data_IF_374533677643
#
_entry.id   IF_374533677643
#
_cell.length_a   1.000
_cell.length_b   1.000
_cell.length_c   1.000
_cell.angle_alpha   90.00
_cell.angle_beta   90.00
_cell.angle_gamma   90.00
#
_symmetry.space_group_name_H-M   'P 1'
#
loop_
_entity.id
_entity.type
_entity.pdbx_description
1 polymer ?
#
# COMPACT_ATOMS: atom_id res chain seq x y z
N UNK A 1 -10.76 18.40 -2.34
CA UNK A 1 -9.00 17.74 -1.36
C UNK A 1 -8.09 17.06 -2.44
N UNK A 2 -6.54 17.26 -2.28
CA UNK A 2 -5.34 17.35 -3.42
C UNK A 2 -4.72 15.94 -2.87
N UNK A 3 -4.62 14.96 -4.24
CA UNK A 3 -3.99 13.72 -3.94
C UNK A 3 -2.32 14.01 -4.42
N UNK A 4 -1.50 14.13 -3.35
CA UNK A 4 0.44 13.51 -3.98
C UNK A 4 0.35 12.05 -4.05
N UNK A 5 0.56 12.00 -5.09
CA UNK A 5 0.88 10.31 -5.83
C UNK A 5 1.97 10.71 -6.85
N UNK A 6 2.23 9.05 -6.74
CA UNK A 6 3.51 8.61 -7.93
C UNK A 6 2.61 6.94 -8.24
N UNK A 7 2.60 6.81 -9.80
CA UNK A 7 2.00 5.93 -10.39
C UNK A 7 2.58 5.12 -9.71
N UNK A 8 3.70 4.04 -9.20
CA UNK A 8 4.50 3.82 -8.43
C UNK A 8 4.29 2.78 -7.40
N UNK A 9 3.93 4.26 -6.47
CA UNK A 9 3.95 3.82 -5.05
C UNK A 9 3.11 3.01 -4.58
N UNK A 10 3.46 1.85 -3.95
CA UNK A 10 2.51 0.83 -3.56
C UNK A 10 1.59 1.62 -1.97
N UNK A 11 2.17 2.50 -1.18
CA UNK A 11 1.58 3.35 -0.23
C UNK A 11 0.49 4.16 -0.61
N UNK A 12 0.55 4.70 -2.19
CA UNK A 12 -0.17 5.61 -2.65
C UNK A 12 -1.57 4.83 -3.41
N UNK A 13 -0.83 3.67 -3.55
CA UNK A 13 -1.72 2.49 -4.34
C UNK A 13 -2.74 2.12 -3.20
N UNK A 14 -2.93 2.48 -1.78
CA UNK A 14 -3.46 1.98 -1.01
C UNK A 14 -4.68 3.26 -1.18
N UNK A 15 -4.28 4.01 -0.67
CA UNK A 15 -4.76 5.55 -0.62
C UNK A 15 -5.97 5.49 -2.22
N UNK A 16 -5.58 5.07 -3.28
CA UNK A 16 -6.55 5.32 -4.37
C UNK A 16 -7.80 4.13 -4.34
N UNK A 17 -7.45 2.95 -3.56
CA UNK A 17 -8.27 1.78 -3.40
C UNK A 17 -9.09 2.62 -2.33
N UNK A 18 -8.47 3.01 -1.55
CA UNK A 18 -9.61 3.86 -0.58
C UNK A 18 -10.69 4.89 -0.81
N UNK A 19 -10.10 5.59 -1.83
CA UNK A 19 -11.03 6.45 -2.05
C UNK A 19 -11.66 6.17 -3.32
N UNK A 20 -11.70 4.34 -3.69
CA UNK A 20 -12.07 4.55 -5.26
C UNK A 20 -13.35 3.41 -4.75
N UNK A 21 -13.05 2.59 -3.18
CA UNK A 21 -13.88 2.24 -2.28
C UNK A 21 -15.02 3.15 -1.81
N UNK A 22 -14.62 4.44 -1.27
CA UNK A 22 -15.74 5.36 -1.10
C UNK A 22 -16.60 6.19 -2.13
N UNK A 23 -15.95 5.52 -3.27
CA UNK A 23 -16.46 6.89 -4.47
C UNK A 23 -15.46 7.92 -3.96
N UNK A 24 -14.98 8.79 -3.57
CA UNK A 24 -14.17 9.67 -3.83
C UNK A 24 -13.24 10.11 -4.56
N UNK A 25 -13.61 11.00 -5.61
CA UNK A 25 -12.03 11.63 -6.61
C UNK A 25 -11.92 13.11 -5.77
N UNK A 26 -10.38 12.70 -5.97
CA UNK A 26 -9.36 13.92 -5.57
C UNK A 26 -10.05 15.16 -6.49
N UNK A 27 -9.92 16.66 -6.07
CA UNK A 27 -10.50 17.53 -6.68
C UNK A 27 -8.81 17.61 -7.76
N UNK A 28 -7.74 17.47 -7.63
CA UNK A 28 -6.74 17.64 -8.14
C UNK A 28 -5.56 15.98 -7.77
N UNK A 29 -4.93 15.89 -8.89
CA UNK A 29 -3.60 14.59 -8.32
C UNK A 29 -2.40 15.11 -8.90
N UNK A 30 -1.62 15.57 -7.81
CA UNK A 30 -0.10 15.93 -7.98
C UNK A 30 0.96 15.13 -8.12
N UNK A 31 1.54 14.97 -9.48
CA UNK A 31 2.74 13.66 -9.78
C UNK A 31 4.29 14.37 -8.77
N UNK A 32 3.82 13.60 -8.07
CA UNK A 32 5.97 13.51 -6.71
C UNK A 32 6.47 12.36 -7.47
N UNK A 33 7.35 12.29 -8.69
CA UNK A 33 7.98 11.96 -9.52
C UNK A 33 9.21 11.23 -8.45
N UNK A 34 9.07 9.99 -7.92
CA UNK A 34 10.32 9.28 -7.03
C UNK A 34 11.66 9.20 -7.42
N UNK A 35 11.43 8.81 -8.77
CA UNK A 35 12.82 8.66 -9.81
C UNK A 35 13.82 10.03 -9.76
N UNK A 36 12.89 11.03 -9.97
CA UNK A 36 13.62 12.03 -10.63
C UNK A 36 14.05 13.07 -9.03
N UNK A 37 13.24 12.49 -7.94
CA UNK A 37 13.63 13.34 -6.70
C UNK A 37 12.75 14.51 -6.39
N UNK A 38 11.78 14.14 -7.75
CA UNK A 38 11.06 15.68 -6.73
C UNK A 38 10.27 15.39 -5.55
N UNK A 39 10.17 14.59 -4.66
CA UNK A 39 10.11 14.29 -3.00
C UNK A 39 10.80 15.25 -2.39
N UNK A 40 12.09 15.45 -3.07
CA UNK A 40 13.46 16.24 -2.42
C UNK A 40 12.74 17.45 -2.30
N UNK A 41 12.35 18.29 -3.16
CA UNK A 41 12.23 19.66 -3.76
C UNK A 41 11.34 20.55 -2.55
N UNK A 42 12.08 21.82 -1.95
CA UNK A 42 11.15 22.51 -0.64
C UNK A 42 9.94 23.11 -1.13
N UNK A 43 9.26 22.72 -1.99
CA UNK A 43 7.78 22.33 -1.33
C UNK A 43 7.51 21.61 -1.42
N UNK A 44 7.54 20.40 -1.54
CA UNK A 44 6.90 19.07 -1.16
C UNK A 44 7.48 19.11 -0.24
N UNK A 45 8.47 19.79 0.74
CA UNK A 45 9.25 19.09 2.00
C UNK A 45 8.40 20.04 2.59
N UNK A 46 7.70 20.81 2.55
CA UNK A 46 7.04 21.93 2.93
C UNK A 46 5.44 21.28 3.64
N UNK A 47 4.86 20.35 2.65
CA UNK A 47 3.82 19.59 2.82
C UNK A 47 4.06 18.11 3.35
N UNK A 48 5.40 17.23 3.44
CA UNK A 48 5.60 16.19 3.99
C UNK A 48 7.54 16.57 4.22
N UNK A 49 7.75 16.75 5.46
CA UNK A 49 9.34 16.70 6.02
C UNK A 49 9.95 15.51 5.47
N UNK A 50 9.00 14.32 5.91
CA UNK A 50 9.31 12.79 5.39
C UNK A 50 9.53 12.54 3.94
N UNK A 51 9.51 13.63 3.20
CA UNK A 51 9.70 13.71 1.50
C UNK A 51 9.04 12.08 1.44
N UNK A 52 8.21 11.66 1.62
CA UNK A 52 7.34 10.81 1.19
C UNK A 52 5.97 10.74 0.82
N UNK A 53 5.38 9.53 -0.06
CA UNK A 53 3.85 9.83 -0.49
C UNK A 53 3.61 8.33 0.30
N UNK A 54 1.82 8.67 0.06
CA UNK A 54 1.01 9.66 -0.53
C UNK A 54 1.06 10.77 0.94
N UNK A 55 0.62 12.29 0.57
CA UNK A 55 -0.16 13.09 1.23
C UNK A 55 -1.37 13.83 0.81
N UNK A 56 -2.13 13.62 1.46
CA UNK A 56 -3.52 14.26 1.00
C UNK A 56 -4.18 15.60 1.75
N UNK A 57 -4.45 16.75 1.11
CA UNK A 57 -4.48 17.75 1.44
C UNK A 57 -6.22 17.97 1.47
N UNK A 58 -6.46 18.78 2.45
CA UNK A 58 -8.41 18.64 2.60
C UNK A 58 -8.66 20.52 1.95
N UNK A 59 -9.63 20.16 1.72
CA UNK A 59 -9.73 21.72 1.14
C UNK A 59 -9.98 23.03 2.27
N UNK A 60 -9.78 22.01 3.70
CA UNK A 60 -9.57 23.19 4.77
C UNK A 60 -7.79 23.68 5.20
N UNK A 61 -7.11 22.85 3.85
CA UNK A 61 -5.84 23.01 3.94
C UNK A 61 -4.64 21.71 5.02
N UNK A 62 -5.59 20.94 4.99
CA UNK A 62 -5.16 20.33 6.69
C UNK A 62 -4.26 19.35 5.74
N UNK A 63 -3.13 19.07 5.87
CA UNK A 63 -2.44 17.78 5.68
C UNK A 63 -2.56 16.60 6.23
N UNK A 64 -3.12 15.46 5.48
CA UNK A 64 -2.74 14.48 5.90
C UNK A 64 -1.63 13.68 4.95
N UNK A 65 -0.69 12.56 6.27
CA UNK A 65 0.41 11.72 6.12
C UNK A 65 0.29 10.43 6.36
N UNK A 66 0.84 9.70 6.06
CA UNK A 66 0.91 8.02 6.01
C UNK A 66 0.39 7.13 5.47
N UNK A 67 0.20 6.67 4.99
CA UNK A 67 -1.22 6.01 4.51
C UNK A 67 -1.94 5.02 5.31
N UNK A 68 -1.54 4.48 6.15
CA UNK A 68 -3.11 3.37 7.42
C UNK A 68 -3.47 4.81 8.03
N UNK A 69 -2.68 6.16 8.07
CA UNK A 69 -3.60 7.09 9.25
C UNK A 69 -4.38 7.64 7.92
N UNK A 70 -3.95 7.69 6.58
CA UNK A 70 -5.30 8.56 5.44
C UNK A 70 -6.33 7.69 5.42
N UNK A 71 -6.38 6.16 5.75
CA UNK A 71 -7.21 4.81 5.30
C UNK A 71 -8.36 5.38 6.58
N UNK A 72 -7.55 5.12 7.71
CA UNK A 72 -8.72 5.54 8.72
C UNK A 72 -9.01 6.44 8.94
N UNK A 73 -8.42 7.60 8.32
CA UNK A 73 -9.70 9.12 8.49
C UNK A 73 -10.39 9.30 6.99
N UNK A 74 -10.28 8.34 6.25
CA UNK A 74 -11.35 8.07 5.30
C UNK A 74 -12.46 7.31 5.90
N UNK A 75 -12.00 6.23 6.48
CA UNK A 75 -12.77 5.18 7.28
C UNK A 75 -14.33 6.02 8.24
N UNK A 76 -13.24 6.88 9.46
CA UNK A 76 -13.77 7.97 9.96
C UNK A 76 -14.99 8.61 9.30
N UNK A 77 -14.15 9.86 8.76
CA UNK A 77 -15.42 10.79 7.90
C UNK A 77 -16.27 10.03 6.73
N UNK A 78 -15.91 9.17 6.08
CA UNK A 78 -16.78 8.37 4.94
C UNK A 78 -17.03 6.67 5.51
N UNK A 79 -17.67 6.70 6.36
CA UNK A 79 -18.10 5.49 6.97
C UNK A 79 -18.19 4.23 5.93
N UNK A 80 -18.92 4.50 5.21
CA UNK A 80 -19.60 3.46 3.68
C UNK A 80 -19.10 3.38 2.69
N UNK A 81 -18.70 2.04 2.20
CA UNK A 81 -18.46 0.84 2.86
C UNK A 81 -17.38 0.88 3.84
N UNK A 82 -17.59 0.31 5.49
CA UNK A 82 -16.80 0.54 6.76
C UNK A 82 -15.34 -0.56 5.99
N UNK A 83 -14.04 -0.24 6.58
CA UNK A 83 -12.77 -0.30 5.93
C UNK A 83 -12.00 -1.22 7.44
N UNK A 84 -12.79 -1.17 8.62
CA UNK A 84 -12.37 -1.55 9.90
C UNK A 84 -13.62 -2.00 10.34
N UNK A 85 -13.65 -3.60 10.94
CA UNK A 85 -14.92 -3.83 12.00
C UNK A 85 -15.36 -3.66 13.19
N UNK A 86 -16.18 -3.27 13.48
CA UNK A 86 -16.95 -2.47 14.87
C UNK A 86 -16.24 -3.32 16.00
N UNK A 87 -16.34 -4.43 15.67
CA UNK A 87 -15.30 -5.33 16.88
C UNK A 87 -14.25 -4.78 17.38
N UNK A 88 -13.46 -4.93 18.67
CA UNK A 88 -12.74 -3.64 19.00
C UNK A 88 -11.31 -5.39 18.67
N UNK A 89 -12.05 -6.38 18.89
CA UNK A 89 -10.94 -7.53 18.71
C UNK A 89 -10.50 -7.85 17.32
N UNK A 90 -11.53 -7.74 16.58
CA UNK A 90 -11.20 -7.79 14.76
C UNK A 90 -10.45 -6.72 14.50
N UNK A 91 -11.64 -5.53 14.61
CA UNK A 91 -10.07 -4.57 14.44
C UNK A 91 -8.69 -4.27 14.46
N UNK A 92 -8.52 -4.82 15.92
CA UNK A 92 -6.86 -5.11 15.99
C UNK A 92 -6.30 -5.76 15.21
N UNK A 93 -6.95 -7.26 14.76
CA UNK A 93 -6.04 -8.16 13.96
C UNK A 93 -6.58 -7.30 12.37
N UNK A 94 -7.04 -6.56 12.24
CA UNK A 94 -7.42 -5.96 10.35
C UNK A 94 -6.28 -5.19 10.21
N UNK A 95 -5.93 -4.37 11.77
CA UNK A 95 -4.64 -3.49 12.10
C UNK A 95 -3.65 -4.38 12.33
N UNK A 96 -3.32 -5.27 12.72
CA UNK A 96 -1.60 -6.22 12.95
C UNK A 96 -1.54 -6.87 11.48
N UNK A 97 -2.34 -7.26 10.49
CA UNK A 97 -1.97 -7.67 9.47
C UNK A 97 -1.89 -6.69 8.48
N UNK A 98 -2.74 -5.49 8.60
CA UNK A 98 -2.04 -4.15 7.70
C UNK A 98 -0.86 -3.93 7.95
N UNK A 99 -0.18 -3.95 8.93
CA UNK A 99 0.86 -3.07 9.69
C UNK A 99 2.27 -4.34 9.47
N UNK A 100 1.51 -5.50 9.43
CA UNK A 100 3.23 -6.66 9.10
C UNK A 100 3.04 -6.36 7.45
N UNK A 101 2.26 -5.37 6.73
CA UNK A 101 2.81 -4.87 5.17
C UNK A 101 3.15 -3.78 5.04
N UNK A 102 2.59 -2.85 6.36
CA UNK A 102 2.95 -1.06 5.92
C UNK A 102 3.67 -0.90 7.08
N UNK A 103 4.62 -1.33 8.18
CA UNK A 103 5.61 -1.07 9.00
C UNK A 103 6.93 -2.07 8.80
N UNK A 104 6.78 -3.40 9.23
CA UNK A 104 7.51 -4.49 9.09
C UNK A 104 8.32 -4.82 7.52
N UNK A 105 7.68 -4.75 6.15
CA UNK A 105 8.02 -4.83 5.44
C UNK A 105 8.03 -3.61 3.90
N UNK A 106 6.77 -2.57 4.26
CA UNK A 106 7.09 -1.82 3.20
C UNK A 106 7.84 -0.70 3.23
N UNK A 107 8.52 -0.69 4.27
CA UNK A 107 10.04 0.47 4.82
C UNK A 107 10.92 -0.33 4.04
N UNK A 108 11.02 -1.12 4.29
CA UNK A 108 12.46 -1.73 4.16
C UNK A 108 12.43 -1.69 2.61
N UNK A 109 11.71 -1.55 1.56
CA UNK A 109 12.05 -1.83 0.54
C UNK A 109 11.45 -0.64 -0.18
N UNK A 110 11.43 0.42 -0.03
CA UNK A 110 11.21 1.73 -0.11
C UNK A 110 12.22 2.49 -1.36
N UNK A 111 12.42 3.18 -1.65
CA UNK A 111 13.40 3.90 -3.36
C UNK A 111 14.39 4.70 -1.63
N UNK A 112 13.79 4.95 -1.10
CA UNK A 112 15.12 5.83 -0.21
C UNK A 112 16.02 5.02 0.30
N UNK A 113 15.41 3.50 1.30
CA UNK A 113 16.20 2.63 1.80
C UNK A 113 17.22 1.91 0.83
N UNK A 114 16.98 1.87 -0.89
CA UNK A 114 17.35 0.81 -1.42
C UNK A 114 18.64 1.98 -2.29
N UNK A 115 18.29 2.63 -2.39
CA UNK A 115 19.51 4.27 -2.79
C UNK A 115 20.31 3.79 -1.43
N UNK A 116 20.07 4.17 -0.30
CA UNK A 116 20.62 4.33 1.09
C UNK A 116 21.32 2.98 0.85
N UNK A 117 21.24 1.71 0.60
CA UNK A 117 21.49 0.73 0.97
C UNK A 117 22.73 0.68 -0.31
N UNK A 118 22.97 0.96 -1.56
CA UNK A 118 23.74 1.03 -2.60
C UNK A 118 24.59 2.15 -2.66
N UNK A 119 24.55 3.11 -2.08
CA UNK A 119 25.38 4.31 -1.74
C UNK A 119 26.44 4.22 -0.71
N UNK A 120 25.52 3.98 0.47
CA UNK A 120 26.51 3.72 1.67
C UNK A 120 27.17 2.54 1.73
N UNK A 121 26.45 1.38 1.67
CA UNK A 121 27.24 0.15 2.11
C UNK A 121 27.51 -0.78 0.91
N UNK A 122 27.61 0.46 -0.70
CA UNK A 122 27.84 -0.56 -1.66
C UNK A 122 26.88 -1.85 -2.19
N UNK A 123 25.66 -2.06 -2.08
CA UNK A 123 25.03 -3.73 -2.66
C UNK A 123 24.89 -3.11 -3.64
N UNK A 124 25.03 -4.13 -4.75
CA UNK A 124 24.83 -3.94 -5.81
C UNK A 124 23.65 -3.87 -6.46
N UNK A 125 22.64 -4.17 -7.95
CA UNK A 125 21.53 -4.15 -8.39
C UNK A 125 21.05 -5.90 -8.07
N UNK A 126 21.55 -6.60 -7.72
CA UNK A 126 21.25 -7.97 -7.60
C UNK A 126 21.34 -8.09 -5.78
N UNK A 127 22.02 -7.61 -4.88
CA UNK A 127 22.04 -7.48 -3.66
C UNK A 127 20.55 -6.61 -2.92
N UNK A 128 20.09 -5.89 -4.12
CA UNK A 128 18.81 -5.07 -3.39
C UNK A 128 18.09 -6.29 -3.92
N UNK A 129 18.27 -6.53 -4.86
CA UNK A 129 16.25 -7.43 -5.14
C UNK A 129 16.69 -8.11 -4.29
N UNK A 130 17.73 -9.47 -3.64
CA UNK A 130 18.23 -9.98 -2.97
C UNK A 130 17.35 -9.68 -1.52
N UNK A 131 17.30 -8.50 -0.83
CA UNK A 131 17.21 -8.00 -0.12
C UNK A 131 15.10 -7.84 -0.09
N UNK A 132 14.81 -6.94 -1.60
CA UNK A 132 13.72 -6.68 -1.44
C UNK A 132 12.64 -8.41 -1.62
N UNK A 133 13.26 -9.75 -1.91
CA UNK A 133 12.90 -10.60 -2.19
C UNK A 133 12.37 -11.34 -0.49
N UNK A 134 13.70 -10.77 0.25
CA UNK A 134 13.88 -11.55 1.80
C UNK A 134 12.38 -10.75 2.74
N UNK A 135 12.36 -9.36 2.36
CA UNK A 135 11.64 -9.14 3.42
C UNK A 135 10.35 -9.45 2.52
N UNK A 136 10.00 -9.42 1.60
CA UNK A 136 8.24 -9.57 0.82
C UNK A 136 8.58 -11.36 0.78
N UNK A 137 9.62 -12.32 1.36
CA UNK A 137 9.03 -13.41 1.78
C UNK A 137 8.43 -13.83 2.75
N UNK A 138 9.28 -13.11 3.96
CA UNK A 138 9.12 -12.88 5.17
C UNK A 138 7.45 -12.64 5.82
N UNK A 139 7.12 -11.15 5.17
CA UNK A 139 5.56 -10.77 5.20
C UNK A 139 4.51 -12.24 4.57
N UNK A 140 4.86 -12.46 3.46
CA UNK A 140 4.23 -13.50 2.78
C UNK A 140 4.03 -14.83 3.69
N UNK A 141 5.10 -15.30 4.19
CA UNK A 141 4.92 -15.98 5.18
C UNK A 141 3.99 -16.31 6.45
N UNK A 142 4.34 -14.72 6.69
CA UNK A 142 3.39 -14.28 8.18
C UNK A 142 2.12 -13.96 7.89
N UNK A 143 1.77 -13.61 6.62
CA UNK A 143 0.70 -13.35 6.69
C UNK A 143 -0.15 -14.61 6.43
N UNK A 144 0.48 -15.69 5.25
CA UNK A 144 -0.48 -17.11 5.27
C UNK A 144 -0.78 -17.82 6.44
N UNK A 145 0.57 -17.84 7.58
CA UNK A 145 0.25 -18.26 8.67
C UNK A 145 -0.79 -17.82 9.34
N UNK A 146 -1.34 -16.06 10.06
CA UNK A 146 -2.15 -15.41 10.24
C UNK A 146 -3.34 -15.60 9.63
N UNK A 147 -3.56 -16.11 8.28
CA UNK A 147 -4.73 -16.12 7.29
C UNK A 147 -5.48 -17.44 7.23
N UNK A 148 -4.51 -18.41 6.82
CA UNK A 148 -4.91 -19.91 6.88
C UNK A 148 -5.56 -20.60 7.90
N UNK A 149 -4.60 -19.86 9.11
CA UNK A 149 -5.01 -20.67 10.44
C UNK A 149 -5.88 -20.15 10.99
N UNK A 150 -7.09 -18.71 10.87
CA UNK A 150 -7.61 -17.79 11.30
C UNK A 150 -9.47 -18.34 11.39
N UNK A 151 -10.15 -18.67 11.75
CA UNK A 151 -11.60 -18.87 11.49
C UNK A 151 -12.44 -17.30 10.96
N UNK A 152 -11.36 -16.26 11.13
CA UNK A 152 -12.01 -15.35 10.95
C UNK A 152 -11.68 -14.87 9.49
N UNK A 153 -10.80 -15.37 8.63
CA UNK A 153 -10.40 -15.27 7.66
C UNK A 153 -11.62 -16.15 6.63
N UNK A 154 -12.12 -14.85 5.82
CA UNK A 154 -13.51 -15.27 4.46
C UNK A 154 -12.95 -15.56 3.72
N UNK A 155 -13.68 -14.85 2.44
CA UNK A 155 -13.76 -14.54 1.04
C UNK A 155 -12.53 -13.35 1.06
N UNK A 156 -11.95 -12.27 2.42
CA UNK A 156 -11.05 -11.69 2.34
C UNK A 156 -9.90 -11.78 3.69
N UNK A 157 -9.20 -11.11 4.28
CA UNK A 157 -8.91 -11.16 5.23
C UNK A 157 -9.68 -11.00 6.25
N UNK A 158 -10.36 -10.62 6.52
CA UNK A 158 -11.77 -10.70 7.66
C UNK A 158 -13.17 -10.56 7.25
N UNK A 159 -13.44 -11.73 6.98
CA UNK A 159 -14.77 -12.10 6.72
C UNK A 159 -14.89 -12.31 5.19
N UNK A 160 -16.14 -11.67 5.03
CA UNK A 160 -16.56 -11.37 3.49
C UNK A 160 -16.21 -9.46 3.37
N UNK A 161 -16.38 -9.15 4.16
CA UNK A 161 -16.03 -7.41 3.82
C UNK A 161 -14.29 -7.16 3.52
N UNK A 162 -14.41 -6.06 2.46
CA UNK A 162 -12.77 -5.64 2.49
C UNK A 162 -12.43 -4.75 3.77
N UNK A 163 -11.44 -4.75 3.52
CA UNK A 163 -10.45 -3.89 4.98
C UNK A 163 -9.73 -3.13 4.74
N UNK A 164 -8.75 -2.28 5.62
CA UNK A 164 -7.42 -2.32 5.68
C UNK A 164 -6.54 -2.92 5.35
N UNK A 165 -6.52 -4.48 5.95
CA UNK A 165 -5.88 -5.61 5.56
C UNK A 165 -5.43 -6.23 3.92
N UNK A 166 -6.89 -5.67 3.26
CA UNK A 166 -7.11 -6.11 1.98
C UNK A 166 -6.43 -5.51 1.05
N UNK A 167 -6.45 -4.02 1.36
CA UNK A 167 -6.18 -3.21 0.82
C UNK A 167 -4.32 -2.85 0.96
N UNK A 168 -3.91 -2.90 2.35
CA UNK A 168 -2.11 -3.53 1.69
C UNK A 168 -1.69 -4.81 1.47
N UNK A 169 -2.35 -5.43 1.72
CA UNK A 169 -2.19 -6.83 0.67
C UNK A 169 -2.32 -7.11 -0.61
N UNK A 170 -3.05 -6.12 -1.20
CA UNK A 170 -3.08 -5.78 -2.61
C UNK A 170 -1.43 -5.28 -3.16
N UNK A 171 -1.35 -3.95 -2.54
CA UNK A 171 -0.03 -3.41 -2.31
C UNK A 171 1.10 -4.13 -2.06
N UNK A 172 0.92 -5.68 -1.12
CA UNK A 172 2.04 -5.98 -0.96
C UNK A 172 2.50 -7.54 -2.31
N UNK A 173 1.36 -7.57 -2.83
CA UNK A 173 0.95 -8.06 -3.74
C UNK A 173 1.89 -7.75 -4.72
N UNK A 174 1.74 -6.69 -5.53
CA UNK A 174 1.99 -6.03 -6.47
C UNK A 174 3.24 -6.04 -6.48
N UNK A 175 4.00 -5.52 -5.31
CA UNK A 175 5.19 -5.16 -4.52
C UNK A 175 5.80 -6.51 -4.89
N UNK A 176 5.51 -7.64 -4.64
CA UNK A 176 6.19 -9.12 -4.66
C UNK A 176 6.40 -9.26 -5.48
N UNK A 177 5.55 -9.21 -7.03
CA UNK A 177 6.13 -9.06 -8.38
C UNK A 177 6.89 -8.56 -8.79
N UNK A 178 7.33 -7.58 -8.10
CA UNK A 178 8.67 -6.73 -9.06
C UNK A 178 10.00 -7.24 -8.13
N UNK A 179 9.86 -7.70 -6.85
CA UNK A 179 11.32 -8.77 -6.01
C UNK A 179 10.82 -9.65 -6.84
N UNK A 180 10.43 -10.31 -7.79
CA UNK A 180 10.37 -11.73 -8.61
C UNK A 180 9.46 -12.64 -7.43
N UNK A 181 8.98 -12.56 -6.20
CA UNK A 181 8.64 -13.16 -5.26
C UNK A 181 7.05 -14.34 -5.94
N UNK A 182 7.11 -15.33 -5.65
CA UNK A 182 5.73 -16.22 -6.22
C UNK A 182 4.89 -16.11 -5.38
N UNK A 183 3.43 -15.94 -5.68
CA UNK A 183 2.40 -16.19 -4.17
C UNK A 183 1.91 -17.62 -4.54
N UNK A 184 2.48 -18.53 -5.31
CA UNK A 184 2.04 -20.18 -5.70
C UNK A 184 2.50 -20.77 -3.82
N UNK A 185 3.43 -20.61 -2.86
CA UNK A 185 3.43 -21.12 -1.84
C UNK A 185 2.59 -20.44 -0.55
N UNK A 186 1.68 -19.85 -1.26
CA UNK A 186 1.28 -18.64 0.04
C UNK A 186 -0.61 -18.66 -0.52
N UNK A 187 -1.24 -20.14 -0.24
CA UNK A 187 -2.18 -20.36 -1.17
C UNK A 187 -3.78 -19.45 -0.74
N UNK A 188 -3.71 -19.14 0.13
CA UNK A 188 -4.48 -18.17 1.34
C UNK A 188 -4.29 -16.89 0.59
N UNK A 189 -2.90 -16.63 0.78
CA UNK A 189 -3.23 -14.98 0.76
C UNK A 189 -3.28 -15.08 -1.00
N UNK A 190 -2.91 -15.85 -2.02
CA UNK A 190 -3.20 -15.59 -3.68
C UNK A 190 -4.67 -15.92 -3.50
N UNK A 191 -5.55 -16.66 -3.17
CA UNK A 191 -7.11 -16.59 -3.07
C UNK A 191 -7.48 -15.49 -2.63
N UNK A 192 -7.12 -14.87 -1.80
CA UNK A 192 -7.07 -13.45 -1.70
C UNK A 192 -7.14 -12.24 -1.93
N UNK A 193 -6.03 -12.12 -3.15
CA UNK A 193 -5.39 -11.26 -4.54
C UNK A 193 -6.53 -11.85 -5.13
N UNK A 194 -6.64 -12.98 -5.58
CA UNK A 194 -7.59 -13.20 -6.89
C UNK A 194 -8.74 -12.51 -6.98
N UNK A 195 -9.51 -12.57 -5.75
CA UNK A 195 -10.74 -12.13 -5.08
C UNK A 195 -10.93 -10.78 -5.33
N UNK A 196 -9.72 -9.70 -4.70
CA UNK A 196 -9.70 -8.49 -4.68
C UNK A 196 -9.63 -8.18 -6.29
N UNK A 197 -8.36 -8.74 -7.40
CA UNK A 197 -7.98 -8.18 -8.33
C UNK A 197 -9.57 -8.29 -8.82
N UNK A 198 -10.81 -8.86 -9.01
CA UNK A 198 -11.68 -8.79 -9.27
C UNK A 198 -12.87 -7.27 -9.37
N UNK A 199 -12.33 -7.01 -8.79
CA UNK A 199 -12.93 -5.31 -8.00
C UNK A 199 -12.57 -4.04 -9.03
N UNK A 200 -13.18 -3.28 -9.33
CA UNK A 200 -13.32 -2.42 -9.97
C UNK A 200 -12.38 -1.46 -9.17
N UNK A 201 -12.65 -1.49 -7.83
CA UNK A 201 -11.58 0.06 -7.12
C UNK A 201 -10.08 -0.84 -6.80
N UNK A 202 -10.05 -1.82 -7.04
CA UNK A 202 -8.44 -2.41 -6.81
C UNK A 202 -7.97 -2.22 -8.36
N UNK A 203 -8.42 -2.53 -9.37
CA UNK A 203 -8.35 -2.65 -10.89
C UNK A 203 -7.85 -1.14 -11.13
N UNK A 204 -8.83 -0.13 -11.23
CA UNK A 204 -8.46 1.32 -11.66
C UNK A 204 -7.50 1.61 -10.82
N UNK A 205 -7.40 1.62 -9.42
CA UNK A 205 -6.45 2.01 -8.56
C UNK A 205 -4.80 1.32 -8.86
N UNK A 206 -4.76 0.36 -9.82
CA UNK A 206 -3.43 -0.19 -9.53
C UNK A 206 -2.45 1.02 -10.44
N UNK A 207 -0.94 0.27 -10.19
CA UNK A 207 0.02 1.20 -10.18
C UNK A 207 0.30 1.31 -12.05
N UNK A 208 -0.08 0.22 -12.73
CA UNK A 208 0.01 0.71 -13.99
C UNK A 208 -0.92 1.16 -15.17
N UNK A 209 -2.22 1.43 -14.06
CA UNK A 209 -3.10 2.12 -14.54
C UNK A 209 -3.13 3.61 -14.25
N UNK A 210 -2.06 4.35 -13.73
CA UNK A 210 -2.18 5.22 -13.38
C UNK A 210 -1.30 6.29 -13.87
N UNK A 211 -1.64 7.82 -14.77
CA UNK A 211 -0.82 8.12 -14.92
C UNK A 211 0.56 8.47 -14.88
N UNK A 212 1.51 8.39 -15.94
CA UNK A 212 2.80 8.32 -16.12
C UNK A 212 3.74 6.74 -15.73
N UNK A 213 2.29 6.14 -15.91
CA UNK A 213 2.98 4.09 -15.67
C UNK A 213 3.71 3.91 -17.39
N UNK A 214 4.31 3.00 -17.25
CA UNK A 214 4.84 2.72 -18.91
C UNK A 214 3.77 2.23 -19.23
N UNK A 215 3.79 2.00 -20.43
CA UNK A 215 2.63 1.32 -21.50
C UNK A 215 2.50 0.03 -21.74
N UNK A 216 3.67 -1.14 -21.02
CA UNK A 216 4.00 -2.50 -20.85
C UNK A 216 4.87 -2.38 -20.00
N UNK A 217 4.99 -3.35 -19.27
CA UNK A 217 6.10 -3.69 -18.23
C UNK A 217 6.76 -5.27 -18.44
#
# INVERSE_FOLDING_TARGET
>A
MKLFSFWRSLATYRVRIALNLKGITPDEVIEINLMKGHQREAEFRKINPMMAIPALIEDDGTVLFESLAILEYLDETHPNPPLLPKDPKARARVRGLAQIIACDTHPLIVPRVREYLAHEYKIDEAGVLKWGHHWHMSALTALETHLAGSKQTGRYCQGDQITIADICLAGQAVGAAYFKCDLAPYPTVKRIVDEMNKIDAFARAHPLKQPGAPASV
#
